data_IF_188080001233
#
_entry.id   IF_188080001233
#
_cell.length_a   1.000
_cell.length_b   1.000
_cell.length_c   1.000
_cell.angle_alpha   90.00
_cell.angle_beta   90.00
_cell.angle_gamma   90.00
#
_symmetry.space_group_name_H-M   'P 1'
#
loop_
_entity.id
_entity.type
_entity.pdbx_description
1 polymer ?
#
# COMPACT_ATOMS: atom_id res chain seq x y z
N UNK A 1 18.57 19.06 11.10
CA UNK A 1 17.21 18.60 11.43
C UNK A 1 17.99 17.26 12.39
N UNK A 2 17.12 17.18 13.81
CA UNK A 2 17.50 16.06 14.57
C UNK A 2 16.86 14.87 14.08
N UNK A 3 17.33 13.72 14.13
CA UNK A 3 17.62 12.64 13.22
C UNK A 3 15.70 11.71 13.93
N UNK A 4 15.28 12.28 14.68
CA UNK A 4 13.89 11.91 15.28
C UNK A 4 12.80 12.58 14.27
N UNK A 5 13.67 13.76 13.75
CA UNK A 5 12.07 14.77 13.07
C UNK A 5 12.07 13.67 11.72
N UNK A 6 13.74 13.38 11.32
CA UNK A 6 13.43 12.85 9.79
C UNK A 6 12.80 11.24 9.66
N UNK A 7 12.97 10.91 11.15
CA UNK A 7 11.97 9.48 11.00
C UNK A 7 10.64 9.81 11.40
N UNK A 8 10.09 10.73 12.05
CA UNK A 8 8.73 11.21 11.73
C UNK A 8 8.39 11.53 10.48
N UNK A 9 9.06 12.53 9.56
CA UNK A 9 8.35 12.80 8.18
C UNK A 9 8.55 11.34 6.99
N UNK A 10 9.25 10.58 7.54
CA UNK A 10 9.54 9.04 6.72
C UNK A 10 8.47 8.21 7.18
N UNK A 11 8.08 8.11 8.17
CA UNK A 11 6.86 7.30 8.55
C UNK A 11 5.34 8.07 8.64
N UNK A 12 5.40 9.38 8.83
CA UNK A 12 3.93 10.18 8.20
C UNK A 12 3.78 10.12 6.96
N UNK A 13 4.73 10.43 5.59
CA UNK A 13 4.92 10.24 4.17
C UNK A 13 4.42 8.59 4.50
N UNK A 14 5.29 7.74 5.01
CA UNK A 14 4.67 6.16 4.43
C UNK A 14 3.16 6.16 5.06
N UNK A 15 2.39 6.73 6.03
CA UNK A 15 1.57 6.74 5.90
C UNK A 15 0.22 7.18 5.38
N UNK A 16 0.77 8.06 5.13
CA UNK A 16 -0.34 8.66 3.93
C UNK A 16 -0.28 8.35 2.57
N UNK A 17 0.90 7.61 1.98
CA UNK A 17 0.66 6.68 1.07
C UNK A 17 0.13 5.31 1.55
N UNK A 18 0.42 5.07 2.32
CA UNK A 18 -0.61 3.68 2.64
C UNK A 18 -2.23 3.94 2.94
N UNK A 19 -2.73 4.82 3.33
CA UNK A 19 -3.61 5.65 2.88
C UNK A 19 -4.44 5.28 1.61
N UNK A 20 -4.07 6.28 1.18
CA UNK A 20 -3.86 6.79 -0.49
C UNK A 20 -3.80 5.24 -1.05
N UNK A 21 -3.08 4.20 -1.21
CA UNK A 21 -3.21 3.19 -2.01
C UNK A 21 -4.18 2.28 -1.43
N UNK A 22 -4.46 2.08 -0.14
CA UNK A 22 -5.99 1.97 0.52
C UNK A 22 -7.31 2.25 -0.08
N UNK A 23 -6.91 3.28 -0.51
CA UNK A 23 -8.50 4.30 -0.94
C UNK A 23 -8.31 3.53 -2.41
N UNK A 24 -7.37 3.55 -3.37
CA UNK A 24 -7.39 3.25 -4.86
C UNK A 24 -7.61 2.13 -4.60
N UNK A 25 -6.95 0.82 -3.92
CA UNK A 25 -7.96 -0.39 -3.67
C UNK A 25 -9.48 -0.91 -3.41
N UNK A 26 -9.99 0.20 -2.50
CA UNK A 26 -11.40 0.11 -2.21
C UNK A 26 -11.99 0.89 -3.41
N UNK A 27 -11.53 1.24 -4.02
CA UNK A 27 -12.03 2.54 -5.17
C UNK A 27 -12.07 1.27 -6.30
N UNK A 28 -10.70 0.79 -6.68
CA UNK A 28 -10.57 -1.02 -7.85
C UNK A 28 -11.67 -1.48 -7.36
N UNK A 29 -12.01 -2.12 -5.93
CA UNK A 29 -13.09 -3.03 -5.93
C UNK A 29 -14.47 -2.62 -5.87
N UNK A 30 -14.96 -1.41 -6.02
CA UNK A 30 -16.32 -0.55 -5.97
C UNK A 30 -16.35 -0.67 -7.34
N UNK A 31 -15.22 -0.04 -8.32
CA UNK A 31 -15.55 -0.20 -9.60
C UNK A 31 -15.86 -1.35 -10.42
N UNK A 32 -15.21 -2.32 -9.90
CA UNK A 32 -15.17 -3.76 -10.14
C UNK A 32 -16.87 -4.76 -9.44
N UNK A 33 -16.85 -4.11 -8.87
CA UNK A 33 -18.42 -4.68 -8.36
C UNK A 33 -19.72 -3.67 -9.04
N UNK A 34 -19.57 -3.06 -9.19
CA UNK A 34 -20.78 -1.67 -9.17
C UNK A 34 -20.31 -1.62 -11.48
N UNK A 35 -19.38 -2.16 -11.49
CA UNK A 35 -19.07 -2.24 -13.38
C UNK A 35 -18.88 -0.85 -13.45
N UNK A 36 -18.89 0.14 -13.09
CA UNK A 36 -18.68 1.48 -13.16
C UNK A 36 -16.97 1.64 -13.88
N UNK A 37 -16.71 1.45 -14.81
CA UNK A 37 -15.29 1.76 -15.61
C UNK A 37 -14.82 3.39 -15.84
N UNK A 38 -14.79 4.09 -14.74
CA UNK A 38 -14.28 5.26 -15.25
C UNK A 38 -13.22 5.87 -15.53
N UNK A 39 -12.68 7.04 -15.86
CA UNK A 39 -11.34 6.87 -16.77
C UNK A 39 -10.35 7.34 -15.32
N UNK A 40 -10.41 7.24 -13.81
CA UNK A 40 -9.79 7.42 -13.27
C UNK A 40 -9.06 6.17 -12.55
N UNK A 41 -9.90 4.95 -13.15
CA UNK A 41 -9.30 3.48 -12.51
C UNK A 41 -8.01 3.02 -12.96
N UNK A 42 -7.70 3.78 -14.53
CA UNK A 42 -6.39 3.54 -14.61
C UNK A 42 -5.42 4.02 -14.08
N UNK A 43 -5.42 5.07 -13.53
CA UNK A 43 -4.75 5.90 -12.25
C UNK A 43 -4.43 4.87 -11.55
N UNK A 44 -5.75 4.72 -10.92
CA UNK A 44 -5.70 3.87 -9.66
C UNK A 44 -4.85 2.14 -9.66
N UNK A 45 -5.18 1.96 -10.68
CA UNK A 45 -4.28 0.12 -11.41
C UNK A 45 -2.85 0.67 -11.15
N UNK A 46 -2.55 1.84 -11.94
CA UNK A 46 -1.32 2.16 -11.87
C UNK A 46 -0.36 2.56 -10.73
N UNK A 47 -1.24 3.07 -9.75
CA UNK A 47 -1.05 3.77 -8.53
C UNK A 47 -0.17 2.18 -7.81
N UNK A 48 -1.48 1.20 -7.41
CA UNK A 48 -1.33 0.11 -6.73
C UNK A 48 -0.17 -0.70 -7.16
N UNK A 49 -0.12 -0.56 -8.76
CA UNK A 49 1.05 -1.76 -9.59
C UNK A 49 2.45 -1.41 -9.33
N UNK A 50 2.32 0.06 -9.30
CA UNK A 50 3.73 0.92 -9.35
C UNK A 50 4.18 0.64 -7.65
N UNK A 51 3.70 0.58 -6.44
CA UNK A 51 3.56 0.00 -5.16
C UNK A 51 4.18 -1.54 -5.33
N UNK A 52 3.45 -2.12 -5.78
CA UNK A 52 3.77 -3.43 -5.80
C UNK A 52 4.80 -3.74 -6.04
N UNK A 53 5.45 -3.16 -7.51
CA UNK A 53 6.46 -3.44 -8.18
C UNK A 53 7.74 -2.70 -7.22
N UNK A 54 7.82 -1.51 -6.83
CA UNK A 54 8.59 -1.11 -5.46
C UNK A 54 8.94 -2.18 -4.18
N UNK A 55 7.97 -2.57 -3.72
CA UNK A 55 7.87 -3.40 -2.95
C UNK A 55 8.34 -5.12 -2.74
N UNK A 56 7.97 -5.08 -4.05
CA UNK A 56 8.68 -6.77 -4.48
C UNK A 56 9.96 -6.67 -5.09
N UNK A 57 10.27 -5.42 -5.60
CA UNK A 57 11.87 -5.54 -6.34
C UNK A 57 13.04 -5.07 -4.85
N UNK A 58 12.13 -4.65 -3.54
CA UNK A 58 12.72 -4.53 -2.38
C UNK A 58 12.91 -5.70 -1.50
N UNK A 59 12.33 -7.05 -1.86
CA UNK A 59 12.28 -8.11 -1.40
C UNK A 59 11.43 -8.02 -0.26
N UNK A 60 9.72 -7.52 -0.34
CA UNK A 60 9.17 -7.78 0.29
C UNK A 60 9.37 -6.87 1.17
N UNK A 61 9.93 -5.92 1.73
CA UNK A 61 10.24 -5.27 2.47
C UNK A 61 9.59 -3.65 1.60
N UNK A 62 9.66 -2.56 2.86
CA UNK A 62 9.42 -1.26 2.60
C UNK A 62 10.66 -0.83 2.51
N UNK A 63 11.10 -0.03 1.28
CA UNK A 63 12.01 1.15 1.08
C UNK A 63 12.36 1.89 2.15
N UNK A 64 11.01 2.45 2.46
CA UNK A 64 11.47 3.02 3.57
C UNK A 64 11.87 2.70 4.82
N UNK A 65 11.94 1.17 4.90
CA UNK A 65 11.98 0.41 5.72
C UNK A 65 14.02 0.68 6.11
N UNK A 66 14.20 0.32 4.79
CA UNK A 66 15.44 0.25 5.10
C UNK A 66 16.43 2.03 4.74
N UNK A 67 15.26 2.65 4.44
CA UNK A 67 15.88 4.29 4.61
C UNK A 67 15.97 4.67 6.03
N UNK A 68 15.20 4.36 6.59
CA UNK A 68 14.74 4.52 8.52
C UNK A 68 15.86 3.82 8.75
N UNK A 69 16.43 2.41 8.72
CA UNK A 69 17.70 1.40 9.43
C UNK A 69 18.68 2.45 8.91
N UNK A 70 18.99 3.41 8.08
CA UNK A 70 20.19 4.06 7.43
C UNK A 70 20.27 5.35 8.46
N UNK A 71 18.78 6.07 8.55
CA UNK A 71 19.40 7.23 9.57
C UNK A 71 19.63 6.71 10.81
N UNK A 72 19.52 5.43 11.57
CA UNK A 72 19.86 5.27 12.78
C UNK A 72 18.89 4.82 13.60
N UNK A 73 17.85 4.17 13.32
CA UNK A 73 16.71 3.28 14.14
C UNK A 73 17.82 1.85 14.09
N UNK A 74 18.31 2.47 15.76
CA UNK A 74 19.64 1.36 16.13
C UNK A 74 18.57 -0.09 16.88
N UNK A 75 17.06 0.06 17.07
CA UNK A 75 16.46 -0.55 17.59
C UNK A 75 15.95 -1.77 16.47
N UNK A 76 15.44 -1.22 15.20
CA UNK A 76 15.49 -2.22 14.07
C UNK A 76 13.95 -3.09 14.58
N UNK A 77 13.40 -2.48 14.88
CA UNK A 77 11.80 -2.85 14.35
C UNK A 77 11.79 -2.48 13.22
N UNK A 78 11.28 -3.87 12.42
CA UNK A 78 10.87 -3.76 10.82
C UNK A 78 9.60 -3.35 10.87
N UNK A 79 8.94 -2.81 11.77
CA UNK A 79 7.69 -2.14 11.75
C UNK A 79 7.42 -1.03 11.29
N UNK A 80 7.31 0.01 10.71
CA UNK A 80 7.16 0.99 9.87
C UNK A 80 6.05 1.15 10.20
N UNK A 81 5.13 0.91 10.14
CA UNK A 81 3.93 0.77 10.58
C UNK A 81 3.51 1.20 12.38
N UNK A 82 4.24 2.92 12.26
CA UNK A 82 4.32 2.38 13.91
C UNK A 82 3.97 3.85 14.57
N UNK A 83 2.79 4.60 14.18
CA UNK A 83 2.13 6.07 14.30
C UNK A 83 1.04 5.19 14.61
N UNK A 84 0.53 4.66 13.75
CA UNK A 84 -1.39 4.35 14.07
C UNK A 84 -1.72 2.87 14.07
N UNK A 85 -0.83 2.28 13.84
CA UNK A 85 -1.55 0.71 14.10
C UNK A 85 -1.06 0.44 15.29
N UNK A 86 -1.57 -0.30 15.41
CA UNK A 86 -1.38 -1.76 17.02
C UNK A 86 -0.18 -2.70 16.77
N UNK A 87 0.67 -2.96 17.33
CA UNK A 87 2.46 -4.13 16.83
C UNK A 87 1.00 -4.85 16.48
N UNK A 88 0.46 -5.69 17.20
CA UNK A 88 -0.41 -7.17 16.86
C UNK A 88 -0.97 -6.89 15.41
N UNK A 89 -1.24 -5.59 14.76
CA UNK A 89 -2.03 -5.57 13.35
C UNK A 89 -1.01 -5.36 12.51
N UNK A 90 0.01 -5.21 12.58
CA UNK A 90 1.43 -4.99 11.62
C UNK A 90 1.46 -6.34 10.78
N UNK A 91 1.30 -7.35 11.46
CA UNK A 91 1.87 -8.80 10.84
C UNK A 91 0.44 -8.96 9.50
N UNK A 92 -0.57 -8.27 9.62
CA UNK A 92 -1.75 -8.45 9.25
C UNK A 92 -2.17 -7.88 8.02
N UNK A 93 -2.07 -6.35 7.97
CA UNK A 93 -1.84 -5.67 6.64
C UNK A 93 -1.15 -6.06 5.33
N UNK A 94 -0.17 -6.99 5.32
CA UNK A 94 0.16 -6.83 4.15
C UNK A 94 -0.36 -8.44 3.83
N UNK A 95 -0.88 -8.91 4.15
CA UNK A 95 -1.70 -10.27 3.65
C UNK A 95 -3.32 -9.55 3.52
N UNK A 96 -3.43 -8.73 4.48
CA UNK A 96 -5.02 -8.35 4.37
C UNK A 96 -5.12 -7.51 2.99
N UNK A 97 -4.34 -6.65 3.08
CA UNK A 97 -4.61 -5.73 1.49
C UNK A 97 -3.91 -6.44 0.20
N UNK A 98 -3.00 -7.33 0.19
CA UNK A 98 -2.65 -8.04 -0.59
C UNK A 98 -4.33 -9.00 -0.98
N UNK A 99 -4.84 -9.69 -0.34
CA UNK A 99 -6.24 -10.28 -0.49
C UNK A 99 -7.41 -9.26 -1.58
N UNK A 100 -7.20 -8.04 -0.52
CA UNK A 100 -8.42 -7.02 -1.06
C UNK A 100 -7.80 -6.64 -2.66
N UNK A 101 -6.60 -6.46 -3.01
CA UNK A 101 -5.99 -6.30 -4.45
C UNK A 101 -6.35 -7.70 -5.52
N UNK A 102 -6.04 -8.48 -4.98
CA UNK A 102 -6.76 -9.73 -5.59
C UNK A 102 -7.80 -9.95 -6.32
N UNK A 103 -9.23 -9.32 -4.99
CA UNK A 103 -10.47 -9.29 -5.12
C UNK A 103 -10.69 -8.71 -6.42
N UNK A 104 -9.88 -7.49 -5.85
CA UNK A 104 -10.59 -6.26 -6.74
C UNK A 104 -10.10 -6.54 -8.08
N UNK A 105 -8.70 -6.92 -8.69
CA UNK A 105 -8.25 -7.67 -10.04
C UNK A 105 -9.56 -8.14 -10.42
N UNK A 106 -9.88 -9.30 -9.91
CA UNK A 106 -10.77 -10.77 -10.43
C UNK A 106 -12.47 -9.88 -10.76
N UNK A 107 -12.48 -8.88 -9.61
CA UNK A 107 -13.94 -8.48 -10.01
C UNK A 107 -14.06 -7.27 -10.96
N UNK A 108 -12.77 -6.23 -11.34
CA UNK A 108 -12.71 -6.16 -12.51
C UNK A 108 -12.39 -6.96 -13.65
N UNK A 109 -11.35 -7.86 -13.93
CA UNK A 109 -11.19 -8.72 -14.88
C UNK A 109 -12.71 -8.97 -15.22
N UNK A 110 -14.05 -9.64 -14.34
CA UNK A 110 -15.30 -10.55 -14.29
C UNK A 110 -15.98 -9.78 -15.21
N UNK A 111 -16.07 -8.10 -14.55
CA UNK A 111 -16.49 -7.15 -15.29
C UNK A 111 -16.00 -6.32 -16.72
N UNK A 112 -15.16 -6.38 -16.85
CA UNK A 112 -14.63 -6.48 -18.04
C UNK A 112 -14.96 -7.32 -19.38
N UNK A 113 -15.42 -8.64 -18.37
CA UNK A 113 -15.08 -9.64 -19.74
C UNK A 113 -16.62 -10.16 -20.09
N UNK A 114 -17.72 -9.35 -19.22
CA UNK A 114 -19.17 -9.35 -19.52
C UNK A 114 -19.37 -8.19 -19.97
N UNK A 115 -18.45 -7.22 -20.51
CA UNK A 115 -18.48 -6.01 -21.44
C UNK A 115 -18.31 -6.31 -22.85
N UNK A 116 -17.51 -6.98 -22.73
CA UNK A 116 -17.34 -7.51 -24.24
C UNK A 116 -17.40 -8.80 -25.25
#
# INVERSE_FOLDING_TARGET
MSRARVLFLIKSFHSVAFLLISACILYMLYAGLTGQLTPFLPVAIGIVVAEITVYTLNGFHCPLTALARRYGDVDGHDYIADIFLPTWFIPWVVPFCTSLVIIASIALAFTWWRLH
#
